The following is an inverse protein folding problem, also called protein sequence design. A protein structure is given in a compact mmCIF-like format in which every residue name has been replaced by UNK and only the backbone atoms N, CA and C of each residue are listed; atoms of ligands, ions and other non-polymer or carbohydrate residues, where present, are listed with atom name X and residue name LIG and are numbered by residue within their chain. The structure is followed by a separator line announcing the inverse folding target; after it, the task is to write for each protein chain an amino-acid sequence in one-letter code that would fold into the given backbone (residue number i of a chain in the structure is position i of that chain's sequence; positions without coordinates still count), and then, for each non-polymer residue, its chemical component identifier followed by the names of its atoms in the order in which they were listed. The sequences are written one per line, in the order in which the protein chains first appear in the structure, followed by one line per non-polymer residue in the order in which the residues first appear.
data_IF_965603658886
#
_entry.id   IF_965603658886
#
_cell.length_a   1.000
_cell.length_b   1.000
_cell.length_c   1.000
_cell.angle_alpha   90.00
_cell.angle_beta   90.00
_cell.angle_gamma   90.00
#
_symmetry.space_group_name_H-M   'P 1'
#
loop_
_entity.id
_entity.type
_entity.pdbx_description
1 polymer ?
#
# COMPACT_ATOMS: atom_id res chain seq x y z
N UNK A 1 -7.85 74.76 1.56
CA UNK A 1 -7.80 73.89 0.12
C UNK A 1 -8.06 72.92 0.68
N UNK A 2 -9.03 71.81 0.75
CA UNK A 2 -10.27 71.82 0.28
C UNK A 2 -10.90 71.00 0.44
N UNK A 3 -11.86 70.96 1.53
CA UNK A 3 -13.12 69.97 1.59
C UNK A 3 -13.95 69.51 -0.12
N UNK A 4 -14.19 68.28 -0.02
CA UNK A 4 -15.32 67.86 -0.54
C UNK A 4 -15.66 66.12 -0.11
N UNK A 5 -16.53 67.02 0.50
CA UNK A 5 -17.57 65.50 0.98
C UNK A 5 -18.90 65.37 0.09
N UNK A 6 -19.23 63.57 -0.46
CA UNK A 6 -20.27 63.48 -0.91
C UNK A 6 -20.68 62.22 0.09
N UNK A 7 -21.94 62.45 0.93
CA UNK A 7 -23.31 62.51 0.73
C UNK A 7 -23.89 61.37 0.86
N UNK A 8 -24.64 60.55 1.33
CA UNK A 8 -25.64 59.41 2.05
C UNK A 8 -26.99 59.93 1.39
N UNK A 9 -27.62 58.88 1.29
CA UNK A 9 -28.63 58.48 1.09
C UNK A 9 -28.98 57.21 1.64
N UNK A 10 -30.37 56.32 1.95
CA UNK A 10 -31.21 56.69 3.29
C UNK A 10 -31.95 55.14 3.03
N UNK A 11 -32.07 54.68 4.86
CA UNK A 11 -32.78 53.55 5.08
C UNK A 11 -34.37 54.50 5.15
N UNK A 12 -35.06 52.98 4.60
CA UNK A 12 -36.69 52.65 4.71
C UNK A 12 -36.35 51.86 6.01
N UNK A 13 -37.83 51.33 6.83
CA UNK A 13 -37.85 51.10 8.28
C UNK A 13 -38.24 49.69 8.51
N UNK A 14 -37.55 49.15 9.34
CA UNK A 14 -38.08 48.17 9.80
C UNK A 14 -39.45 47.52 9.69
N UNK A 15 -39.59 45.91 9.06
CA UNK A 15 -40.45 45.02 9.86
C UNK A 15 -40.26 44.04 10.45
N UNK A 16 -40.34 44.14 11.80
CA UNK A 16 -40.33 42.87 12.58
C UNK A 16 -41.58 41.89 11.87
N UNK A 17 -41.26 40.52 11.53
CA UNK A 17 -42.52 39.53 12.15
C UNK A 17 -41.59 38.62 12.34
N UNK A 18 -41.39 37.68 13.18
CA UNK A 18 -41.03 36.60 13.56
C UNK A 18 -42.14 35.69 13.35
N UNK A 19 -42.02 34.92 12.34
CA UNK A 19 -42.67 33.29 12.71
C UNK A 19 -41.99 32.35 11.89
N UNK A 20 -41.86 31.18 13.42
CA UNK A 20 -41.22 29.84 13.00
C UNK A 20 -42.01 28.93 11.80
N UNK A 21 -41.01 27.98 11.38
CA UNK A 21 -41.18 26.72 10.64
C UNK A 21 -40.13 26.10 10.73
N UNK A 22 -39.65 24.62 11.01
CA UNK A 22 -38.64 23.65 10.24
C UNK A 22 -37.09 23.84 10.24
N UNK A 23 -36.27 23.30 10.70
CA UNK A 23 -35.00 22.63 10.67
C UNK A 23 -35.69 21.75 10.01
N UNK A 24 -34.73 21.39 8.86
CA UNK A 24 -34.18 20.27 8.06
C UNK A 24 -32.72 20.20 8.27
N UNK A 25 -32.42 19.17 9.61
CA UNK A 25 -31.50 18.38 9.86
C UNK A 25 -31.12 17.43 8.40
N UNK A 26 -29.99 18.58 7.73
CA UNK A 26 -29.42 17.20 6.75
C UNK A 26 -28.06 16.40 7.67
N UNK A 27 -28.72 15.44 7.57
CA UNK A 27 -27.55 14.34 8.41
C UNK A 27 -27.21 13.83 7.00
N UNK A 28 -25.95 14.60 7.04
CA UNK A 28 -25.17 14.00 6.61
C UNK A 28 -25.02 12.43 6.88
N UNK A 29 -25.03 11.76 6.04
CA UNK A 29 -24.32 10.04 6.36
C UNK A 29 -23.32 10.14 5.65
N UNK A 30 -21.68 10.50 7.09
CA UNK A 30 -20.73 9.77 7.12
C UNK A 30 -20.67 8.50 6.49
N UNK A 31 -21.11 8.11 5.07
CA UNK A 31 -21.03 6.37 4.74
C UNK A 31 -19.48 6.18 5.18
N UNK A 32 -19.13 5.59 6.29
CA UNK A 32 -17.75 4.88 6.73
C UNK A 32 -17.79 4.17 5.48
N UNK A 33 -16.77 4.18 4.91
CA UNK A 33 -15.99 3.09 3.49
C UNK A 33 -16.56 1.74 3.92
N UNK A 34 -17.35 1.05 3.58
CA UNK A 34 -17.33 -0.76 4.44
C UNK A 34 -16.09 -1.25 3.96
N UNK A 35 -15.52 -1.26 4.70
CA UNK A 35 -13.76 -1.59 4.44
C UNK A 35 -13.99 -3.79 3.48
N UNK A 36 -13.75 -3.56 2.44
CA UNK A 36 -14.02 -5.27 1.63
C UNK A 36 -12.61 -6.03 2.41
N UNK A 37 -13.13 -7.10 2.63
CA UNK A 37 -12.30 -8.12 3.09
C UNK A 37 -11.01 -8.16 1.83
N UNK A 38 -10.23 -9.06 2.08
CA UNK A 38 -9.04 -8.93 1.32
C UNK A 38 -9.39 -10.11 0.02
N UNK A 39 -9.05 -9.44 -1.02
CA UNK A 39 -9.06 -10.64 -2.48
C UNK A 39 -9.36 -11.82 -2.25
N UNK A 40 -10.00 -12.83 -2.51
CA UNK A 40 -9.58 -14.01 -2.33
C UNK A 40 -8.21 -15.08 -3.10
N UNK A 41 -7.83 -13.95 -4.01
CA UNK A 41 -6.72 -14.44 -4.95
C UNK A 41 -5.29 -13.80 -4.44
N UNK A 42 -5.65 -13.23 -2.93
CA UNK A 42 -4.31 -11.99 -2.62
C UNK A 42 -3.17 -12.91 -2.47
N UNK A 43 -3.44 -14.84 -2.10
CA UNK A 43 -2.59 -15.69 -2.07
C UNK A 43 -1.68 -16.10 -3.02
N UNK A 44 -3.10 -16.29 -4.25
CA UNK A 44 -2.10 -16.45 -6.02
C UNK A 44 -1.21 -15.38 -6.41
N UNK A 45 -1.94 -14.14 -6.35
CA UNK A 45 -1.00 -13.16 -7.25
C UNK A 45 -0.20 -12.45 -6.26
N UNK A 46 -0.12 -12.38 -4.63
CA UNK A 46 0.80 -11.53 -4.16
C UNK A 46 1.87 -12.44 -3.54
N UNK A 47 1.03 -13.43 -3.34
CA UNK A 47 2.14 -14.68 -2.84
C UNK A 47 2.97 -15.40 -3.72
N UNK A 48 1.96 -15.60 -4.85
CA UNK A 48 3.02 -16.25 -6.03
C UNK A 48 4.31 -14.99 -6.56
N UNK A 49 3.81 -14.02 -6.38
CA UNK A 49 4.83 -12.46 -7.38
C UNK A 49 5.78 -12.58 -5.85
N UNK A 50 5.84 -12.79 -4.43
CA UNK A 50 6.64 -12.70 -3.42
C UNK A 50 7.95 -14.01 -3.42
N UNK A 51 7.35 -15.19 -4.17
CA UNK A 51 7.93 -16.52 -4.33
C UNK A 51 8.59 -15.90 -5.76
N UNK A 52 8.58 -15.19 -6.29
CA UNK A 52 9.75 -15.19 -7.32
C UNK A 52 8.73 -16.19 -8.37
N UNK A 53 7.71 -16.98 -8.49
CA UNK A 53 6.70 -17.89 -9.30
C UNK A 53 6.22 -17.26 -10.83
N UNK A 54 5.87 -15.60 -10.47
CA UNK A 54 4.87 -15.23 -11.73
C UNK A 54 5.91 -14.03 -11.79
N UNK A 55 5.60 -12.96 -13.17
CA UNK A 55 6.00 -12.25 -13.54
C UNK A 55 5.99 -10.76 -12.64
N UNK A 56 7.35 -10.23 -13.23
CA UNK A 56 7.29 -9.03 -11.98
C UNK A 56 7.64 -7.62 -12.82
N UNK A 57 6.03 -7.65 -12.66
CA UNK A 57 5.85 -6.19 -13.44
C UNK A 57 4.99 -5.38 -12.85
N UNK A 58 6.22 -4.27 -12.46
CA UNK A 58 5.34 -3.00 -11.47
C UNK A 58 3.93 -2.46 -11.47
N UNK A 59 3.44 -2.18 -12.65
CA UNK A 59 2.16 -2.06 -13.19
C UNK A 59 0.99 -3.02 -13.17
N UNK A 60 1.49 -4.35 -13.05
CA UNK A 60 0.48 -5.50 -12.81
C UNK A 60 0.15 -5.28 -11.00
N UNK A 61 1.31 -5.41 -10.13
CA UNK A 61 1.23 -5.60 -8.48
C UNK A 61 0.39 -3.92 -8.20
N UNK A 62 0.81 -3.27 -9.20
CA UNK A 62 -0.16 -1.35 -8.78
C UNK A 62 -0.94 -1.55 -8.92
N UNK A 63 -1.39 -1.56 -10.01
CA UNK A 63 -2.83 -1.63 -10.47
C UNK A 63 -4.09 -2.73 -9.60
N UNK A 64 -3.07 -3.66 -9.40
CA UNK A 64 -4.01 -5.01 -8.29
C UNK A 64 -4.18 -4.49 -6.60
N UNK A 65 -3.04 -3.38 -6.74
CA UNK A 65 -3.21 -3.10 -5.16
C UNK A 65 -3.88 -1.54 -5.13
N UNK A 66 -3.99 -1.09 -6.01
CA UNK A 66 -4.91 -0.12 -6.47
C UNK A 66 -6.37 -0.74 -6.29
N UNK A 67 -6.72 -1.76 -6.99
CA UNK A 67 -8.08 -1.72 -7.18
C UNK A 67 -8.78 -2.50 -5.94
N UNK A 68 -8.11 -3.80 -5.42
CA UNK A 68 -8.45 -3.91 -3.46
C UNK A 68 -7.96 -3.53 -2.37
N UNK A 69 -7.18 -2.86 -2.50
CA UNK A 69 -6.60 -1.83 -0.93
C UNK A 69 -6.75 -0.25 -0.89
N UNK A 70 -6.87 -0.01 -2.15
CA UNK A 70 -6.81 1.37 -2.64
C UNK A 70 -5.82 2.28 -2.41
N UNK A 71 -5.43 3.33 -2.27
CA UNK A 71 -3.99 4.27 -2.83
C UNK A 71 -3.16 3.73 -1.85
N UNK A 72 -2.18 4.14 -2.31
CA UNK A 72 -0.41 3.65 -1.38
C UNK A 72 -0.83 5.10 -0.38
N UNK A 73 -0.42 4.38 0.66
CA UNK A 73 -0.19 5.52 2.07
C UNK A 73 1.17 6.25 1.84
N UNK A 74 2.38 5.87 1.40
CA UNK A 74 2.98 6.53 0.96
C UNK A 74 3.84 6.10 0.09
N UNK A 75 5.12 6.90 -0.56
CA UNK A 75 6.19 6.97 -1.31
C UNK A 75 7.17 6.65 -0.91
N UNK A 76 8.17 5.78 -0.77
CA UNK A 76 9.56 5.75 0.06
C UNK A 76 10.40 4.47 -0.77
N UNK A 77 11.64 4.73 -0.40
CA UNK A 77 12.57 3.82 -0.79
C UNK A 77 12.66 3.11 -2.43
N UNK A 78 12.05 3.85 -3.18
CA UNK A 78 11.88 3.75 -4.78
C UNK A 78 10.32 2.88 -4.63
N UNK A 79 9.67 3.05 -4.04
CA UNK A 79 7.96 1.92 -4.06
C UNK A 79 7.26 2.73 -3.59
N UNK A 80 6.30 2.21 -3.75
CA UNK A 80 4.69 2.42 -3.53
C UNK A 80 4.05 1.55 -2.12
N UNK A 81 3.95 2.01 -1.00
CA UNK A 81 3.35 1.45 0.23
C UNK A 81 1.75 1.35 0.02
N UNK A 82 1.37 -0.02 0.17
CA UNK A 82 0.09 0.14 0.38
C UNK A 82 -0.17 -0.83 1.78
N UNK A 83 -1.12 -0.35 2.94
CA UNK A 83 -1.81 -1.29 3.87
C UNK A 83 -2.51 -2.30 3.70
N UNK A 84 -2.60 -3.39 4.16
CA UNK A 84 -3.49 -4.79 3.63
C UNK A 84 -4.23 -4.92 4.70
N UNK A 85 -4.55 -4.34 5.60
CA UNK A 85 -5.99 -4.78 6.85
C UNK A 85 -6.02 -6.22 6.45
N UNK A 86 -6.32 -6.78 7.68
CA UNK A 86 -6.28 -8.43 7.26
C UNK A 86 -5.92 -9.31 6.58
N UNK A 87 -4.85 -9.00 5.46
CA UNK A 87 -4.29 -9.96 4.41
C UNK A 87 -3.15 -10.81 4.83
N UNK A 88 -3.36 -12.33 4.34
CA UNK A 88 -2.83 -12.90 5.31
C UNK A 88 -2.12 -13.98 4.25
N UNK A 89 -0.88 -14.40 4.51
CA UNK A 89 -0.45 -15.14 3.41
C UNK A 89 0.27 -16.36 3.95
N UNK A 90 0.26 -17.60 3.77
CA UNK A 90 1.15 -18.51 4.54
C UNK A 90 0.04 -19.00 5.97
N UNK A 91 -0.70 -18.46 6.27
CA UNK A 91 -1.40 -17.98 7.55
C UNK A 91 -0.59 -17.20 8.49
N UNK A 92 0.21 -15.98 7.89
CA UNK A 92 0.97 -15.43 8.83
C UNK A 92 0.18 -13.72 7.95
N UNK A 93 -0.07 -12.56 8.93
CA UNK A 93 -0.72 -11.47 8.60
C UNK A 93 0.42 -10.25 7.67
N UNK A 94 -0.06 -9.91 7.06
CA UNK A 94 0.67 -8.62 5.86
C UNK A 94 0.34 -7.67 6.31
N UNK A 95 1.30 -6.69 7.01
CA UNK A 95 0.55 -5.51 7.12
C UNK A 95 0.66 -4.66 6.18
N UNK A 96 1.37 -4.75 5.07
CA UNK A 96 2.22 -4.09 4.24
C UNK A 96 2.42 -4.99 2.69
N UNK A 97 2.26 -4.27 1.74
CA UNK A 97 2.69 -4.65 0.37
C UNK A 97 3.54 -3.87 -0.13
N UNK A 98 4.53 -3.95 -0.93
CA UNK A 98 5.58 -2.89 -1.10
C UNK A 98 6.03 -2.94 -3.14
N UNK A 99 5.57 -2.43 -3.74
CA UNK A 99 6.04 -2.23 -5.40
C UNK A 99 6.81 -1.54 -5.83
N UNK A 100 7.51 -1.58 -6.35
CA UNK A 100 8.78 -0.66 -7.07
C UNK A 100 7.82 0.35 -8.00
N UNK A 101 8.61 1.42 -7.75
CA UNK A 101 7.53 2.75 -8.53
C UNK A 101 8.47 3.47 -9.91
N UNK A 102 9.46 2.52 -10.70
CA UNK A 102 10.14 2.56 -11.42
C UNK A 102 11.24 4.18 -11.23
N UNK A 103 11.20 4.18 -10.52
CA UNK A 103 12.86 5.09 -10.25
C UNK A 103 13.71 4.40 -9.58
N UNK A 104 14.15 2.90 -9.65
CA UNK A 104 15.42 2.25 -9.24
C UNK A 104 15.22 1.18 -10.66
N UNK A 105 16.27 0.65 -10.97
CA UNK A 105 16.61 -0.74 -12.21
C UNK A 105 16.06 -1.86 -12.02
N UNK A 106 15.76 -2.11 -10.47
CA UNK A 106 15.02 -3.11 -10.20
C UNK A 106 13.56 -3.36 -10.43
N UNK A 107 12.62 -4.10 -10.78
CA UNK A 107 11.09 -4.37 -10.55
C UNK A 107 11.10 -5.59 -9.55
N UNK A 108 10.60 -5.29 -8.13
CA UNK A 108 9.96 -5.99 -7.03
C UNK A 108 8.29 -6.09 -6.96
N UNK A 109 8.17 -6.82 -6.58
CA UNK A 109 6.97 -7.00 -5.20
C UNK A 109 7.71 -7.22 -3.71
N UNK A 110 7.18 -6.24 -2.56
CA UNK A 110 7.66 -7.01 -1.36
C UNK A 110 6.39 -6.99 -0.36
N UNK A 111 6.48 -7.40 0.85
CA UNK A 111 5.38 -7.92 1.73
C UNK A 111 6.26 -7.23 3.33
N UNK A 112 6.29 -6.78 4.26
CA UNK A 112 5.98 -7.12 5.49
C UNK A 112 5.18 -8.26 6.11
N UNK A 113 5.56 -9.29 6.67
CA UNK A 113 4.47 -9.79 7.17
C UNK A 113 4.99 -9.52 9.22
N UNK A 114 3.79 -10.00 9.64
CA UNK A 114 3.89 -10.03 11.19
C UNK A 114 4.58 -11.01 11.98
N UNK A 115 5.86 -11.62 11.13
CA UNK A 115 6.18 -12.93 11.98
C UNK A 115 8.10 -12.30 11.61
N UNK A 116 9.08 -13.06 12.25
CA UNK A 116 10.36 -12.77 11.95
C UNK A 116 10.72 -13.86 11.30
N UNK A 117 11.91 -13.71 10.04
CA UNK A 117 12.38 -14.41 9.41
C UNK A 117 12.39 -16.11 9.30
N UNK A 118 12.71 -16.49 10.24
CA UNK A 118 12.60 -17.82 10.81
C UNK A 118 11.01 -18.39 10.86
N UNK A 119 9.93 -17.53 11.48
CA UNK A 119 8.58 -18.38 11.58
C UNK A 119 7.91 -18.22 9.95
N UNK A 120 7.96 -17.02 9.42
CA UNK A 120 8.41 -17.21 7.78
C UNK A 120 8.43 -17.82 6.77
N UNK A 121 9.75 -17.89 6.72
CA UNK A 121 10.41 -19.07 6.25
C UNK A 121 9.59 -20.48 6.70
N UNK A 122 9.62 -20.59 7.93
CA UNK A 122 8.47 -22.44 8.00
C UNK A 122 7.06 -22.03 7.70
N UNK A 123 6.51 -20.77 7.90
CA UNK A 123 5.20 -20.82 7.18
C UNK A 123 4.91 -21.19 6.08
N UNK A 124 6.32 -20.40 4.91
CA UNK A 124 6.07 -20.80 3.25
C UNK A 124 6.52 -22.04 3.17
N UNK A 125 7.51 -22.72 3.92
CA UNK A 125 7.89 -24.13 3.70
C UNK A 125 6.72 -24.52 3.54
N UNK A 126 5.61 -24.93 4.80
CA UNK A 126 4.92 -25.69 5.29
C UNK A 126 3.46 -25.58 4.54
N UNK A 127 3.45 -24.49 3.59
CA UNK A 127 2.46 -24.49 2.22
C UNK A 127 2.85 -24.59 1.12
N UNK A 128 4.48 -24.29 0.55
CA UNK A 128 4.08 -24.05 -0.61
C UNK A 128 5.76 -25.06 -1.08
N UNK A 129 6.70 -25.90 -0.06
CA UNK A 129 7.49 -26.47 -0.35
C UNK A 129 8.44 -25.79 -0.74
N UNK A 130 8.56 -24.51 -1.01
CA UNK A 130 9.65 -24.04 -0.84
C UNK A 130 10.78 -23.81 -0.03
N UNK A 131 11.98 -23.85 -0.41
CA UNK A 131 13.08 -23.99 0.96
C UNK A 131 13.90 -22.58 0.63
N UNK A 132 14.29 -21.84 1.65
CA UNK A 132 15.62 -20.86 1.85
C UNK A 132 16.44 -21.75 1.99
N UNK A 133 17.77 -20.79 1.26
CA UNK A 133 18.93 -20.86 1.81
C UNK A 133 19.50 -19.55 2.37
N UNK A 134 20.36 -19.85 3.70
CA UNK A 134 20.77 -18.42 3.81
C UNK A 134 22.75 -18.00 3.33
N UNK A 135 22.75 -16.78 2.59
CA UNK A 135 23.45 -16.61 1.81
C UNK A 135 25.12 -15.61 2.39
N UNK A 136 24.47 -15.37 3.86
CA UNK A 136 25.77 -14.92 4.90
C UNK A 136 25.75 -15.50 5.63
N UNK A 137 26.55 -15.34 6.62
CA UNK A 137 26.41 -15.90 8.13
C UNK A 137 26.93 -14.41 9.09
N UNK A 138 26.14 -13.53 8.45
CA UNK A 138 25.94 -12.91 9.65
C UNK A 138 24.74 -12.86 10.59
N UNK A 139 24.41 -11.82 11.60
CA UNK A 139 23.87 -11.82 13.03
C UNK A 139 22.00 -11.95 12.06
N UNK A 140 21.99 -11.49 11.18
CA UNK A 140 20.56 -11.41 10.21
C UNK A 140 20.97 -11.68 8.64
N UNK A 141 20.82 -12.62 8.36
CA UNK A 141 21.37 -13.65 7.48
C UNK A 141 20.27 -13.29 6.45
N UNK A 142 20.33 -12.83 5.01
CA UNK A 142 19.71 -12.70 4.33
C UNK A 142 19.37 -14.19 4.14
N UNK A 143 17.93 -14.85 3.69
CA UNK A 143 17.45 -15.89 3.25
C UNK A 143 17.06 -15.96 1.80
N UNK A 144 17.52 -16.85 0.55
CA UNK A 144 17.21 -16.88 -0.55
C UNK A 144 16.58 -17.92 -1.23
N UNK A 145 15.81 -17.84 -2.16
CA UNK A 145 15.19 -18.81 -3.09
C UNK A 145 15.91 -19.24 -3.91
N UNK A 146 16.19 -20.33 -4.79
CA UNK A 146 15.96 -20.67 -6.10
C UNK A 146 16.02 -19.83 -7.23
N UNK A 147 14.47 -19.12 -7.35
CA UNK A 147 14.22 -18.48 -7.86
C UNK A 147 14.09 -17.12 -7.89
N UNK A 148 15.19 -16.38 -6.66
CA UNK A 148 15.12 -15.73 -6.30
C UNK A 148 14.41 -14.64 -5.01
N UNK A 149 13.56 -15.56 -4.68
CA UNK A 149 12.83 -14.54 -3.51
C UNK A 149 13.72 -14.21 -2.03
N UNK A 150 13.46 -13.76 -1.53
CA UNK A 150 14.37 -12.94 -0.19
C UNK A 150 13.90 -12.59 0.79
N UNK A 151 14.29 -13.46 2.13
CA UNK A 151 13.58 -12.75 3.50
C UNK A 151 14.39 -12.41 4.11
N UNK A 152 13.94 -10.98 4.67
CA UNK A 152 14.98 -10.62 5.43
C UNK A 152 14.16 -9.72 6.41
N UNK A 153 15.01 -9.31 7.91
CA UNK A 153 14.81 -8.36 8.87
C UNK A 153 14.36 -7.38 8.44
N UNK A 154 13.45 -6.81 8.97
CA UNK A 154 12.78 -5.54 9.42
C UNK A 154 12.12 -5.35 10.50
N UNK A 155 12.96 -5.16 11.24
CA UNK A 155 13.09 -4.41 12.57
C UNK A 155 12.52 -5.68 13.28
N UNK A 156 11.53 -6.15 14.50
CA UNK A 156 11.22 -7.36 14.76
C UNK A 156 10.30 -8.10 13.77
N UNK A 157 10.19 -7.99 12.89
CA UNK A 157 9.67 -8.66 11.49
C UNK A 157 10.22 -9.10 10.42
N UNK A 158 9.55 -9.43 9.70
CA UNK A 158 10.22 -10.17 8.28
C UNK A 158 9.99 -9.21 6.78
N UNK A 159 10.69 -9.10 5.93
CA UNK A 159 10.28 -8.11 4.73
C UNK A 159 10.52 -9.71 3.50
N UNK A 160 9.71 -10.44 2.91
CA UNK A 160 10.01 -10.74 1.95
C UNK A 160 9.44 -10.19 0.53
N UNK A 161 10.51 -10.43 -0.09
CA UNK A 161 10.22 -9.29 -1.65
C UNK A 161 10.82 -10.79 -3.17
N UNK A 162 10.68 -10.06 -4.39
CA UNK A 162 11.28 -10.99 -5.35
C UNK A 162 11.62 -9.41 -6.20
N UNK A 163 12.75 -9.66 -6.30
CA UNK A 163 13.23 -8.56 -7.20
C UNK A 163 14.29 -9.29 -8.03
N UNK A 164 13.80 -8.28 -9.69
CA UNK A 164 14.07 -8.81 -10.61
C UNK A 164 15.06 -7.35 -11.15
N UNK A 165 16.15 -7.45 -12.59
CA UNK A 165 16.39 -6.22 -13.05
C UNK A 165 15.60 -5.56 -14.10
N UNK A 166 15.01 -5.23 -14.62
CA UNK A 166 14.49 -4.23 -15.57
C UNK A 166 14.87 -4.82 -16.60
N UNK A 167 14.51 -5.37 -17.43
CA UNK A 167 14.85 -5.67 -18.99
C UNK A 167 15.81 -4.31 -19.20
N UNK A 168 17.14 -4.61 -19.84
CA UNK A 168 17.75 -3.47 -20.61
C UNK A 168 16.81 -3.05 -21.71
N UNK A 169 16.41 -1.65 -21.74
CA UNK A 169 16.32 -0.81 -23.00
C UNK A 169 17.06 -2.01 -24.18
N UNK A 170 16.30 -1.94 -25.60
CA UNK A 170 17.21 -2.49 -26.68
C UNK A 170 18.33 -1.99 -26.80
N UNK A 171 18.58 -1.04 -26.21
CA UNK A 171 19.72 0.51 -27.09
C UNK A 171 20.45 0.09 -25.89
N UNK A 172 20.58 -0.55 -24.51
CA UNK A 172 21.60 -1.02 -24.12
C UNK A 172 22.22 -2.13 -23.58
N UNK A 173 21.48 -3.31 -24.40
CA UNK A 173 21.93 -4.77 -24.87
C UNK A 173 22.91 -4.60 -25.22
#
# INVERSE_FOLDING_TARGET
MDVQAIAVPAFPPRRAASLCLAGALALGACAVPARAAPPTNFGTVIGGGLLCNDQTSNRYYYDYMVRFFGPPYKRDGGAWWFRTQDARLWNTEISEVIVSDDTWPLVFVGAVAEATPDELEQAVAAQSGVRYAKIDSSRFPVRETRPGSRIVYFDRRSKIYCAKFQPLPPALK
#
